data_IF_912064756870
#
_entry.id   IF_912064756870
#
_cell.length_a   1.000
_cell.length_b   1.000
_cell.length_c   1.000
_cell.angle_alpha   90.00
_cell.angle_beta   90.00
_cell.angle_gamma   90.00
#
_symmetry.space_group_name_H-M   'P 1'
#
loop_
_entity.id
_entity.type
_entity.pdbx_description
1 polymer ?
#
# COMPACT_ATOMS: atom_id res chain seq x y z
N UNK A 1 21.35 22.87 8.37
CA UNK A 1 21.03 22.81 7.33
C UNK A 1 20.02 23.64 7.34
N UNK A 2 19.22 24.93 6.53
CA UNK A 2 18.77 25.96 6.50
C UNK A 2 17.48 24.97 6.49
N UNK A 3 16.65 25.48 7.54
CA UNK A 3 15.19 25.02 7.61
C UNK A 3 14.20 26.13 7.35
N UNK A 4 13.13 25.83 6.91
CA UNK A 4 11.90 26.99 6.90
C UNK A 4 10.43 26.21 6.96
N UNK A 5 9.50 26.84 7.72
CA UNK A 5 7.96 26.64 7.36
C UNK A 5 7.33 27.68 7.92
N UNK A 6 6.15 27.20 6.65
CA UNK A 6 5.00 28.67 7.23
C UNK A 6 4.17 27.61 8.03
N UNK A 7 3.36 28.67 8.91
CA UNK A 7 2.27 28.48 10.14
C UNK A 7 2.60 27.90 11.30
N UNK A 8 4.45 27.78 11.75
CA UNK A 8 4.54 27.66 12.56
C UNK A 8 4.35 28.35 13.92
N UNK A 9 4.18 28.04 15.05
CA UNK A 9 3.84 28.43 15.82
C UNK A 9 5.03 28.01 16.69
N UNK A 10 6.57 28.55 17.47
CA UNK A 10 7.53 28.33 18.03
C UNK A 10 6.87 28.68 19.55
N UNK A 11 7.06 27.85 20.52
CA UNK A 11 7.62 28.16 21.84
C UNK A 11 9.06 28.28 21.73
N UNK A 12 9.53 29.25 22.41
CA UNK A 12 10.92 29.42 22.78
C UNK A 12 11.22 28.64 24.22
N UNK A 13 11.00 27.20 23.78
CA UNK A 13 11.92 26.87 25.30
C UNK A 13 12.96 26.08 24.62
N UNK A 14 13.99 25.39 25.61
CA UNK A 14 14.71 24.33 25.01
C UNK A 14 14.43 22.94 24.71
N UNK A 15 13.51 22.92 24.04
CA UNK A 15 12.94 21.47 23.68
C UNK A 15 11.98 21.64 22.39
N UNK A 16 12.28 21.48 21.25
CA UNK A 16 11.71 21.86 19.76
C UNK A 16 10.80 22.06 19.56
N UNK A 17 10.12 23.01 18.58
CA UNK A 17 8.95 23.56 18.13
C UNK A 17 7.77 22.36 17.72
N UNK A 18 6.62 22.97 19.13
CA UNK A 18 5.49 21.90 18.39
C UNK A 18 4.68 22.37 18.23
N UNK A 19 3.95 21.64 17.16
CA UNK A 19 3.05 22.51 16.32
C UNK A 19 1.51 21.97 16.87
N UNK A 20 1.01 23.93 17.12
CA UNK A 20 -0.07 23.72 17.44
C UNK A 20 -1.09 24.67 16.18
N UNK A 21 -0.74 24.72 15.10
CA UNK A 21 -1.43 25.53 13.86
C UNK A 21 -1.96 24.50 12.88
N UNK A 22 -3.37 23.80 12.36
CA UNK A 22 -3.56 23.89 11.03
C UNK A 22 -3.02 24.77 10.31
N UNK A 23 -2.83 24.25 8.92
CA UNK A 23 -2.09 24.60 8.05
C UNK A 23 -0.57 24.42 7.77
N UNK A 24 0.03 23.67 8.56
CA UNK A 24 1.42 23.53 8.99
C UNK A 24 2.32 22.90 7.28
N UNK A 25 3.60 24.45 6.81
CA UNK A 25 4.79 23.12 5.80
C UNK A 25 5.94 23.46 6.03
N UNK A 26 6.66 22.21 6.88
CA UNK A 26 8.03 22.77 6.65
C UNK A 26 9.18 21.82 6.20
N UNK A 27 10.10 22.23 5.58
CA UNK A 27 11.22 21.86 5.74
C UNK A 27 12.32 21.47 6.39
N UNK A 28 12.71 20.15 6.64
CA UNK A 28 13.34 19.81 7.50
C UNK A 28 14.44 18.99 7.07
N UNK A 29 16.00 19.18 7.32
CA UNK A 29 16.78 18.32 6.96
C UNK A 29 16.62 17.56 5.22
N UNK A 30 15.83 18.88 4.55
CA UNK A 30 15.84 18.30 2.88
C UNK A 30 14.35 17.83 2.30
N UNK A 31 13.50 17.58 3.73
CA UNK A 31 12.51 16.60 3.58
C UNK A 31 11.05 17.51 4.51
N UNK A 32 10.06 17.29 3.01
CA UNK A 32 9.12 18.55 2.94
C UNK A 32 8.46 17.95 4.22
N UNK A 33 7.28 18.44 4.84
CA UNK A 33 5.97 18.27 5.79
C UNK A 33 5.17 18.95 5.40
N UNK A 34 3.82 18.78 5.46
CA UNK A 34 2.46 19.14 5.27
C UNK A 34 1.53 18.86 6.21
N UNK A 35 1.35 19.25 7.08
CA UNK A 35 -0.01 19.28 8.60
C UNK A 35 1.42 18.59 9.66
N UNK A 36 3.10 18.59 9.46
CA UNK A 36 3.89 18.00 10.09
C UNK A 36 5.00 18.43 9.95
N UNK A 37 5.85 18.58 11.13
CA UNK A 37 7.52 19.36 10.95
C UNK A 37 8.44 17.76 11.54
N UNK A 38 7.52 16.66 11.48
CA UNK A 38 8.55 15.91 11.42
C UNK A 38 8.23 14.79 10.38
N UNK A 39 8.61 14.89 9.57
CA UNK A 39 8.33 14.17 8.31
C UNK A 39 8.94 13.07 8.34
N UNK A 40 9.93 12.33 9.21
CA UNK A 40 10.41 10.87 9.14
C UNK A 40 11.10 10.76 8.01
N UNK A 41 11.36 9.63 7.66
CA UNK A 41 12.02 9.16 6.32
C UNK A 41 11.28 9.62 4.84
N UNK A 42 10.24 9.92 4.92
CA UNK A 42 9.62 9.73 3.65
C UNK A 42 10.50 11.56 3.26
N UNK A 43 10.51 11.89 1.72
CA UNK A 43 11.15 13.16 1.42
C UNK A 43 9.96 13.85 1.15
N UNK A 44 8.59 13.47 1.39
CA UNK A 44 7.55 14.42 1.47
C UNK A 44 6.29 12.90 2.13
N UNK A 45 5.98 13.95 3.19
CA UNK A 45 5.22 13.48 3.84
C UNK A 45 3.91 14.69 4.46
N UNK A 46 3.01 14.15 4.17
CA UNK A 46 1.48 14.84 3.99
C UNK A 46 0.60 13.61 5.56
N UNK A 47 0.48 15.41 6.36
CA UNK A 47 -0.49 14.30 7.66
C UNK A 47 -2.15 14.73 6.89
N UNK A 48 -2.69 13.99 6.05
CA UNK A 48 -3.87 13.86 5.48
C UNK A 48 -3.92 13.65 4.15
N UNK A 49 -4.80 14.32 3.74
CA UNK A 49 -5.06 13.58 2.44
C UNK A 49 -4.50 14.48 1.42
N UNK A 50 -4.12 13.66 0.56
CA UNK A 50 -3.16 14.30 -0.91
C UNK A 50 -4.07 14.23 -1.99
N UNK A 51 -4.16 15.11 -3.42
CA UNK A 51 -5.03 14.93 -4.26
C UNK A 51 -4.10 15.62 -5.65
N UNK A 52 -3.80 14.72 -6.59
CA UNK A 52 -3.06 14.84 -7.65
C UNK A 52 -4.12 15.17 -8.75
N UNK A 53 -4.20 15.99 -10.05
CA UNK A 53 -5.03 16.30 -10.50
C UNK A 53 -4.49 14.67 -12.12
N UNK A 54 -3.10 14.56 -12.48
CA UNK A 54 -2.84 13.87 -12.78
C UNK A 54 -2.28 12.30 -11.95
N UNK A 55 -1.68 11.44 -12.23
CA UNK A 55 -1.59 9.73 -12.03
C UNK A 55 -0.21 10.48 -10.86
N UNK A 56 0.35 9.82 -9.61
CA UNK A 56 1.43 9.08 -8.84
C UNK A 56 2.22 8.50 -10.47
N UNK A 57 3.17 8.85 -10.85
CA UNK A 57 4.25 8.00 -11.22
C UNK A 57 5.59 7.92 -10.46
N UNK A 58 5.30 6.14 -10.84
CA UNK A 58 6.94 5.45 -10.17
C UNK A 58 8.12 5.10 -11.32
N UNK A 59 9.46 5.42 -11.47
CA UNK A 59 10.35 4.74 -12.24
C UNK A 59 10.02 3.27 -12.26
N UNK A 60 9.54 2.91 -13.45
CA UNK A 60 10.01 1.08 -13.88
C UNK A 60 10.55 0.82 -14.98
N UNK A 61 11.58 1.34 -15.38
CA UNK A 61 12.58 1.17 -16.74
C UNK A 61 13.15 -0.08 -16.45
N UNK A 62 13.41 -0.83 -17.20
CA UNK A 62 14.48 -2.39 -17.17
C UNK A 62 15.94 -1.81 -16.71
N UNK A 63 16.48 -0.44 -17.01
CA UNK A 63 17.81 -0.13 -16.58
C UNK A 63 18.06 0.07 -15.22
N UNK A 64 16.91 0.18 -14.65
CA UNK A 64 16.61 0.79 -13.09
C UNK A 64 16.95 -0.52 -12.29
N UNK A 65 16.29 -1.63 -13.27
CA UNK A 65 16.22 -3.35 -12.02
C UNK A 65 17.06 -3.88 -12.69
N UNK A 66 17.27 -5.06 -11.30
CA UNK A 66 18.24 -5.91 -11.69
C UNK A 66 17.55 -7.17 -10.81
N UNK A 67 17.97 -8.34 -11.08
CA UNK A 67 17.52 -9.33 -10.34
C UNK A 67 16.10 -9.91 -10.93
N UNK A 68 15.47 -9.73 -11.85
CA UNK A 68 14.31 -9.53 -12.49
C UNK A 68 13.80 -11.06 -12.57
N UNK A 69 12.70 -11.13 -11.67
CA UNK A 69 11.63 -12.96 -12.10
C UNK A 69 10.33 -12.39 -11.87
N UNK A 70 9.77 -13.78 -12.31
CA UNK A 70 8.27 -13.74 -12.45
C UNK A 70 7.70 -13.90 -10.90
N UNK A 71 7.06 -13.48 -11.03
CA UNK A 71 5.75 -13.20 -9.69
C UNK A 71 5.35 -14.53 -10.10
N UNK A 72 5.57 -15.76 -9.03
CA UNK A 72 4.93 -17.00 -8.71
C UNK A 72 4.28 -17.40 -7.88
N UNK A 73 2.93 -17.92 -7.78
CA UNK A 73 2.15 -18.37 -6.30
C UNK A 73 1.05 -16.71 -6.04
N UNK A 74 0.96 -15.94 -7.15
CA UNK A 74 0.27 -14.51 -7.02
C UNK A 74 -1.24 -14.78 -6.67
N UNK A 75 -1.85 -15.55 -7.39
CA UNK A 75 -2.91 -16.33 -7.20
C UNK A 75 -3.29 -16.53 -5.55
N UNK A 76 -2.53 -17.65 -5.07
CA UNK A 76 -2.16 -18.16 -3.55
C UNK A 76 -2.01 -16.85 -2.49
N UNK A 77 -1.15 -16.11 -3.00
CA UNK A 77 -1.43 -15.04 -2.19
C UNK A 77 -2.18 -13.94 -2.14
N UNK A 78 -3.26 -13.99 -2.93
CA UNK A 78 -4.32 -13.13 -3.21
C UNK A 78 -5.73 -13.95 -1.90
N UNK A 79 -5.49 -14.83 -2.44
CA UNK A 79 -6.13 -15.87 -1.70
C UNK A 79 -6.31 -16.15 -0.21
N UNK A 80 -5.24 -15.81 0.32
CA UNK A 80 -4.70 -15.55 1.92
C UNK A 80 -5.09 -13.85 2.39
N UNK A 81 -5.58 -12.87 1.33
CA UNK A 81 -5.71 -11.79 2.04
C UNK A 81 -7.12 -11.47 2.11
N UNK A 82 -7.30 -10.89 3.15
CA UNK A 82 -8.74 -10.56 3.83
C UNK A 82 -9.23 -8.89 3.09
N UNK A 83 -10.26 -8.48 2.48
CA UNK A 83 -10.63 -7.26 2.58
C UNK A 83 -11.66 -6.88 3.66
N UNK A 84 -11.29 -5.66 4.37
CA UNK A 84 -12.31 -5.17 5.59
C UNK A 84 -13.13 -4.21 5.19
N UNK A 85 -13.83 -4.35 5.68
CA UNK A 85 -14.45 -2.63 5.80
C UNK A 85 -14.33 -2.24 7.40
N UNK A 86 -14.22 -0.89 7.78
CA UNK A 86 -13.92 -0.41 8.54
C UNK A 86 -14.19 1.14 9.14
N UNK A 87 -14.20 1.38 9.86
CA UNK A 87 -14.02 3.26 10.51
C UNK A 87 -13.02 3.36 11.54
N UNK A 88 -12.32 4.85 10.95
CA UNK A 88 -11.29 4.89 11.70
C UNK A 88 -11.78 5.63 12.91
N UNK A 89 -10.81 5.27 13.75
CA UNK A 89 -10.49 5.67 15.45
C UNK A 89 -11.47 6.95 15.57
N UNK A 90 -10.20 7.85 14.82
CA UNK A 90 -9.74 9.19 14.68
C UNK A 90 -10.40 9.60 13.39
N UNK A 91 -11.20 10.11 12.77
CA UNK A 91 -11.54 10.81 11.72
C UNK A 91 -11.43 12.61 11.31
N UNK A 92 -10.22 12.94 12.48
CA UNK A 92 -9.86 14.13 12.33
C UNK A 92 -8.86 14.60 10.75
N UNK A 93 -7.98 13.21 10.59
CA UNK A 93 -7.11 13.50 9.29
C UNK A 93 -7.48 12.41 8.20
N UNK A 94 -8.70 11.80 8.81
CA UNK A 94 -8.59 10.88 7.61
C UNK A 94 -10.11 10.58 7.23
N UNK A 95 -10.54 9.85 6.52
CA UNK A 95 -11.47 9.54 5.48
C UNK A 95 -13.01 9.46 6.39
N UNK A 96 -13.60 10.30 6.57
CA UNK A 96 -15.30 9.91 7.59
C UNK A 96 -15.87 9.00 7.03
N UNK A 97 -16.30 7.96 8.30
CA UNK A 97 -17.33 6.84 7.68
C UNK A 97 -16.95 5.56 7.49
N UNK A 98 -17.47 4.96 6.40
CA UNK A 98 -17.10 3.53 6.31
C UNK A 98 -16.18 3.41 5.14
N UNK A 99 -15.14 3.00 5.54
CA UNK A 99 -14.17 2.74 4.42
C UNK A 99 -13.78 1.63 3.79
N UNK A 100 -12.98 1.04 3.04
CA UNK A 100 -12.88 -0.35 2.47
C UNK A 100 -11.21 -0.83 2.20
N UNK A 101 -10.35 -1.37 3.35
CA UNK A 101 -8.86 -1.38 2.98
C UNK A 101 -8.43 -3.19 3.72
N UNK A 102 -7.32 -3.19 4.06
CA UNK A 102 -6.64 -3.85 4.00
C UNK A 102 -6.19 -4.09 5.81
N UNK A 103 -6.16 -5.12 6.51
CA UNK A 103 -5.29 -4.79 8.27
C UNK A 103 -3.78 -5.27 7.58
N UNK A 104 -2.90 -4.20 8.14
CA UNK A 104 -1.55 -3.98 6.89
C UNK A 104 -0.53 -5.11 7.96
N UNK A 105 -1.04 -5.51 9.08
CA UNK A 105 -0.51 -6.22 9.83
C UNK A 105 -0.91 -7.80 9.44
N UNK A 106 -1.89 -8.63 8.60
CA UNK A 106 -2.56 -9.50 7.81
C UNK A 106 -1.65 -9.54 6.72
N UNK A 107 -1.73 -8.60 6.12
CA UNK A 107 -0.89 -8.51 4.61
C UNK A 107 0.53 -8.62 5.03
N UNK A 108 1.01 -8.03 5.96
CA UNK A 108 3.00 -8.30 5.86
C UNK A 108 3.10 -9.97 6.04
N UNK A 109 2.09 -11.19 6.53
CA UNK A 109 2.39 -11.82 7.13
C UNK A 109 1.97 -12.32 5.48
N UNK A 110 1.40 -12.04 4.18
CA UNK A 110 1.30 -12.63 3.25
C UNK A 110 2.92 -12.19 1.98
N UNK A 111 2.14 -10.72 2.34
CA UNK A 111 2.87 -9.69 1.20
C UNK A 111 3.88 -8.80 1.64
N UNK A 112 4.70 -9.10 2.57
CA UNK A 112 5.97 -8.52 3.38
C UNK A 112 6.21 -7.05 2.46
N UNK A 113 6.46 -7.26 1.18
CA UNK A 113 7.23 -6.25 -0.06
C UNK A 113 6.60 -5.25 0.39
N UNK A 114 5.26 -5.13 0.50
CA UNK A 114 4.24 -3.79 -0.04
C UNK A 114 3.78 -3.00 1.38
N UNK A 115 4.37 -3.60 2.68
CA UNK A 115 4.00 -3.20 4.22
C UNK A 115 5.52 -2.19 4.34
N UNK A 116 5.05 -1.44 4.93
CA UNK A 116 6.39 -0.44 5.48
C UNK A 116 5.58 -0.16 7.15
N UNK A 117 6.56 0.72 7.61
CA UNK A 117 6.35 0.93 8.68
C UNK A 117 6.56 -0.03 10.23
N UNK A 118 5.99 -0.10 11.10
CA UNK A 118 5.79 -0.41 12.24
C UNK A 118 6.73 -0.10 13.46
N UNK A 119 6.54 -0.45 14.54
CA UNK A 119 7.47 -0.29 15.49
C UNK A 119 7.20 1.30 16.07
N UNK A 120 8.47 1.79 16.79
CA UNK A 120 8.52 3.00 16.89
C UNK A 120 9.72 3.88 16.84
N UNK A 121 9.92 5.03 16.28
CA UNK A 121 11.06 5.97 15.93
C UNK A 121 12.21 6.00 16.89
N UNK A 122 12.97 6.73 17.24
CA UNK A 122 14.29 7.03 18.25
C UNK A 122 13.89 7.62 19.23
N UNK A 123 12.90 8.11 18.95
CA UNK A 123 12.04 9.16 19.92
C UNK A 123 11.11 8.78 20.84
N UNK A 124 10.96 7.37 20.36
CA UNK A 124 9.88 6.14 21.17
C UNK A 124 8.11 6.61 20.68
N UNK A 125 8.25 7.36 19.52
CA UNK A 125 7.04 7.59 19.10
C UNK A 125 6.78 6.20 18.17
N UNK A 126 5.13 5.97 17.93
CA UNK A 126 4.76 4.97 17.17
C UNK A 126 4.63 4.76 15.82
N UNK A 127 5.09 3.98 14.72
CA UNK A 127 5.29 4.05 13.31
C UNK A 127 4.03 3.15 13.08
N UNK A 128 3.25 3.87 12.74
CA UNK A 128 2.09 2.90 12.06
C UNK A 128 2.58 1.88 10.98
N UNK A 129 2.21 1.14 10.66
CA UNK A 129 2.21 0.24 9.64
C UNK A 129 1.08 0.75 8.29
N UNK A 130 2.11 1.02 6.79
CA UNK A 130 1.01 1.41 6.08
C UNK A 130 1.03 0.42 4.78
N UNK A 131 0.02 0.35 3.59
CA UNK A 131 0.30 -0.33 2.49
C UNK A 131 0.78 0.79 1.20
N UNK A 132 1.91 0.41 0.66
CA UNK A 132 1.76 0.41 -0.90
C UNK A 132 0.86 0.22 -1.86
N UNK A 133 -0.44 0.52 -1.48
CA UNK A 133 -1.65 -0.07 -2.28
C UNK A 133 -1.59 -0.31 -3.84
N UNK A 134 -0.68 0.68 -4.96
CA UNK A 134 -0.94 0.51 -6.34
C UNK A 134 0.85 -1.17 -6.65
N UNK A 135 0.94 -1.12 -5.69
CA UNK A 135 2.20 -2.47 -5.67
C UNK A 135 1.36 -4.10 -5.63
N UNK A 136 0.65 -3.99 -5.22
CA UNK A 136 -0.32 -4.88 -5.29
C UNK A 136 -1.18 -5.22 -7.02
N UNK A 137 -0.82 -4.20 -7.52
CA UNK A 137 -1.35 -4.58 -9.00
C UNK A 137 -0.54 -5.24 -9.96
N UNK A 138 0.57 -5.52 -10.30
CA UNK A 138 1.28 -6.87 -10.58
C UNK A 138 1.20 -7.96 -10.20
N UNK A 139 0.70 -8.08 -8.95
CA UNK A 139 0.07 -9.42 -8.47
C UNK A 139 -0.65 -9.52 -8.40
N UNK A 140 -1.62 -8.64 -8.48
CA UNK A 140 -3.39 -8.98 -8.99
C UNK A 140 -3.43 -9.89 -10.71
N UNK A 141 -2.39 -9.08 -11.03
CA UNK A 141 -2.65 -9.42 -12.81
C UNK A 141 -1.88 -10.52 -12.95
N UNK A 142 -0.95 -11.57 -12.08
CA UNK A 142 -0.30 -12.57 -12.59
C UNK A 142 -1.41 -13.46 -11.74
N UNK A 143 -2.16 -13.02 -10.65
CA UNK A 143 -2.90 -13.46 -10.41
C UNK A 143 -4.02 -14.40 -10.86
N UNK A 144 -4.40 -13.25 -11.76
CA UNK A 144 -5.87 -13.34 -12.81
C UNK A 144 -5.03 -14.46 -13.67
N UNK A 145 -3.95 -14.19 -13.86
CA UNK A 145 -3.07 -15.18 -15.69
C UNK A 145 -2.79 -16.40 -14.82
N UNK A 146 -2.34 -16.57 -13.62
CA UNK A 146 -2.64 -18.13 -12.98
C UNK A 146 -4.21 -18.58 -12.72
N UNK A 147 -4.96 -17.63 -12.32
CA UNK A 147 -6.43 -18.23 -12.55
C UNK A 147 -6.86 -18.38 -14.03
N UNK A 148 -6.33 -17.37 -15.17
CA UNK A 148 -7.11 -18.10 -16.17
C UNK A 148 -6.29 -19.53 -16.41
N UNK A 149 -5.20 -20.10 -16.36
CA UNK A 149 -4.30 -21.53 -16.74
C UNK A 149 -5.37 -22.48 -16.14
N UNK A 150 -5.88 -22.06 -14.82
CA UNK A 150 -6.86 -23.02 -14.15
C UNK A 150 -7.93 -23.07 -15.19
N UNK A 151 -8.70 -21.94 -15.39
CA UNK A 151 -10.35 -22.56 -15.74
C UNK A 151 -9.99 -23.65 -17.37
N UNK A 152 -8.68 -22.47 -17.78
CA UNK A 152 -8.22 -23.78 -19.17
C UNK A 152 -8.26 -24.94 -19.04
N UNK A 153 -7.28 -25.45 -18.13
CA UNK A 153 -7.07 -27.04 -17.80
C UNK A 153 -8.25 -27.49 -17.36
N UNK A 154 -9.64 -26.79 -16.44
CA UNK A 154 -10.79 -27.40 -16.42
C UNK A 154 -11.60 -27.68 -17.36
N UNK A 155 -11.41 -26.56 -18.29
CA UNK A 155 -12.47 -26.49 -19.23
C UNK A 155 -12.21 -28.13 -20.43
N UNK A 156 -10.79 -28.26 -20.38
CA UNK A 156 -10.48 -29.51 -21.32
C UNK A 156 -10.96 -30.42 -20.74
N UNK A 157 -10.51 -30.83 -19.34
CA UNK A 157 -11.44 -32.12 -18.66
C UNK A 157 -12.57 -32.09 -18.85
N UNK A 158 -13.74 -31.19 -18.71
CA UNK A 158 -15.02 -31.25 -19.00
C UNK A 158 -15.38 -31.69 -20.32
N UNK A 159 -14.79 -31.09 -21.76
CA UNK A 159 -14.56 -31.50 -22.75
C UNK A 159 -14.44 -32.61 -23.17
N UNK A 160 -13.28 -33.40 -22.35
CA UNK A 160 -13.18 -34.91 -22.56
C UNK A 160 -14.15 -35.71 -21.80
N UNK A 161 -14.36 -35.82 -20.48
CA UNK A 161 -15.75 -36.17 -19.96
C UNK A 161 -16.91 -36.26 -20.25
N UNK A 162 -17.11 -34.81 -21.13
CA UNK A 162 -18.25 -35.19 -22.00
C UNK A 162 -18.05 -35.93 -23.29
N UNK A 163 -17.24 -35.85 -23.80
CA UNK A 163 -16.77 -37.09 -25.03
C UNK A 163 -16.68 -38.14 -24.95
N UNK A 164 -16.26 -38.54 -23.20
CA UNK A 164 -16.33 -40.26 -22.87
C UNK A 164 -17.84 -40.95 -22.42
N UNK A 165 -18.79 -39.51 -21.36
CA UNK A 165 -20.36 -39.42 -21.35
C UNK A 165 -20.98 -39.99 -22.80
N UNK A 166 -20.94 -39.41 -24.12
CA UNK A 166 -21.30 -39.28 -24.92
C UNK A 166 -21.29 -40.76 -25.77
N UNK A 167 -19.70 -41.37 -25.82
CA UNK A 167 -19.30 -42.50 -25.87
C UNK A 167 -19.78 -43.70 -25.56
N UNK A 168 -20.18 -43.26 -23.67
CA UNK A 168 -20.32 -44.48 -23.11
C UNK A 168 -22.46 -44.41 -23.00
N UNK A 169 -23.01 -43.35 -23.41
CA UNK A 169 -24.93 -43.70 -23.48
C UNK A 169 -25.11 -43.98 -25.08
N UNK A 170 -24.50 -43.65 -26.36
CA UNK A 170 -24.17 -44.63 -27.37
C UNK A 170 -24.26 -45.92 -27.53
N UNK A 171 -24.44 -46.78 -26.51
CA UNK A 171 -24.58 -48.18 -26.68
C UNK A 171 -25.79 -48.25 -25.45
#
# INVERSE_FOLDING_TARGET
>A
EYSFGIGLKYFFSSERPVITANNTMAIMGGNVGIGTVTPGSYRLNVSGTAYASGGWASESDQRLKTNVKPLEGALQSVLKLQGVSFNWIDETDHRPGQNIGFIAQEVKEVLPEIVSGGGKDEEGNEIYYSIEYATLTPVLVEAIKEQEKKIESQQRQIDELKAMVEKLTAK
#
